data_IF_639283707277
#
_entry.id   IF_639283707277
#
_cell.length_a   1.000
_cell.length_b   1.000
_cell.length_c   1.000
_cell.angle_alpha   90.00
_cell.angle_beta   90.00
_cell.angle_gamma   90.00
#
_symmetry.space_group_name_H-M   'P 1'
#
loop_
_entity.id
_entity.type
_entity.pdbx_description
1 polymer ?
#
# COMPACT_ATOMS: atom_id res chain seq x y z
N UNK A 1 -17.80 18.79 -4.76
CA UNK A 1 -17.56 17.82 -6.37
C UNK A 1 -16.31 17.32 -6.12
N UNK A 2 -15.69 16.79 -5.18
CA UNK A 2 -13.68 16.74 -4.91
C UNK A 2 -13.79 15.45 -4.63
N UNK A 3 -15.12 14.73 -4.20
CA UNK A 3 -14.74 12.90 -3.43
C UNK A 3 -14.51 12.26 -5.03
N UNK A 4 -15.07 12.46 -5.51
CA UNK A 4 -14.60 11.85 -7.23
C UNK A 4 -13.39 11.39 -7.42
N UNK A 5 -12.52 12.93 -7.40
CA UNK A 5 -11.51 12.87 -8.29
C UNK A 5 -10.64 12.15 -7.07
N UNK A 6 -10.34 12.40 -5.81
CA UNK A 6 -9.67 11.67 -4.63
C UNK A 6 -9.76 9.91 -5.05
N UNK A 7 -10.88 9.48 -5.75
CA UNK A 7 -10.97 7.55 -5.92
C UNK A 7 -10.56 7.64 -7.10
N UNK A 8 -10.54 8.58 -8.10
CA UNK A 8 -9.97 8.28 -9.20
C UNK A 8 -8.29 8.43 -9.15
N UNK A 9 -7.64 8.66 -8.85
CA UNK A 9 -6.47 8.94 -7.99
C UNK A 9 -5.93 7.74 -7.40
N UNK A 10 -6.82 7.53 -6.81
CA UNK A 10 -6.74 5.92 -5.95
C UNK A 10 -6.35 4.38 -6.54
N UNK A 11 -7.42 4.54 -7.87
CA UNK A 11 -7.55 3.95 -8.51
C UNK A 11 -6.81 3.84 -9.75
N UNK A 12 -5.91 5.00 -9.97
CA UNK A 12 -4.66 5.36 -11.07
C UNK A 12 -3.37 4.36 -10.29
N UNK A 13 -3.26 4.99 -9.12
CA UNK A 13 -1.98 4.65 -8.53
C UNK A 13 -2.21 3.24 -8.02
N UNK A 14 -3.25 2.55 -8.07
CA UNK A 14 -3.68 0.89 -7.48
C UNK A 14 -3.05 -0.23 -8.71
N UNK A 15 -3.89 0.18 -10.30
CA UNK A 15 -3.50 0.14 -11.54
C UNK A 15 -2.12 0.52 -11.63
N UNK A 16 -1.36 1.86 -11.46
CA UNK A 16 -0.15 1.39 -11.77
C UNK A 16 1.21 0.73 -10.88
N UNK A 17 0.74 0.22 -9.76
CA UNK A 17 1.03 -0.59 -8.92
C UNK A 17 0.54 -2.23 -9.12
N UNK A 18 -0.47 -2.26 -9.83
CA UNK A 18 -0.55 -3.42 -9.52
C UNK A 18 0.28 -4.04 -11.15
N UNK A 19 0.47 -3.27 -11.92
CA UNK A 19 1.39 -2.97 -13.29
C UNK A 19 2.83 -3.39 -12.95
N UNK A 20 3.63 -3.19 -11.77
CA UNK A 20 4.50 -3.04 -11.65
C UNK A 20 4.89 -4.21 -10.77
N UNK A 21 4.53 -4.78 -9.61
CA UNK A 21 3.76 -6.11 -9.34
C UNK A 21 4.09 -7.57 -10.22
N UNK A 22 3.38 -6.76 -11.64
CA UNK A 22 2.98 -8.04 -12.25
C UNK A 22 4.48 -8.10 -13.41
N UNK A 23 4.96 -6.84 -13.53
CA UNK A 23 6.66 -6.54 -14.03
C UNK A 23 7.52 -7.29 -13.52
N UNK A 24 7.45 -6.86 -11.71
CA UNK A 24 8.58 -7.87 -11.02
C UNK A 24 8.59 -9.21 -11.07
N UNK A 25 7.25 -9.60 -11.29
CA UNK A 25 7.05 -11.57 -11.54
C UNK A 25 7.72 -11.74 -12.85
N UNK A 26 7.57 -11.09 -13.78
CA UNK A 26 7.63 -11.65 -15.30
C UNK A 26 9.57 -11.31 -15.10
N UNK A 27 9.88 -10.27 -14.47
CA UNK A 27 11.57 -10.01 -14.74
C UNK A 27 12.35 -11.28 -13.81
N UNK A 28 11.26 -11.53 -12.62
CA UNK A 28 11.72 -12.51 -11.92
C UNK A 28 12.19 -14.25 -12.23
N UNK A 29 10.67 -14.49 -13.32
CA UNK A 29 11.16 -15.66 -14.28
C UNK A 29 11.51 -15.29 -15.35
N UNK A 30 11.99 -14.41 -16.36
CA UNK A 30 13.14 -14.18 -17.38
C UNK A 30 14.40 -14.74 -16.55
N UNK A 31 14.72 -13.86 -14.92
CA UNK A 31 16.20 -14.40 -14.68
C UNK A 31 16.12 -15.52 -14.02
N UNK A 32 15.14 -16.68 -13.72
CA UNK A 32 15.19 -18.00 -13.56
C UNK A 32 15.34 -18.94 -14.89
N UNK A 33 14.61 -18.30 -15.82
CA UNK A 33 15.01 -19.04 -17.13
C UNK A 33 16.18 -18.82 -17.63
N UNK A 34 16.92 -17.54 -17.35
CA UNK A 34 18.46 -16.84 -17.70
C UNK A 34 19.61 -18.47 -16.74
N UNK A 35 19.22 -18.11 -15.72
CA UNK A 35 19.70 -18.80 -14.66
C UNK A 35 19.94 -20.53 -14.72
N UNK A 36 18.57 -20.71 -15.64
CA UNK A 36 18.44 -22.56 -15.73
C UNK A 36 19.44 -22.49 -17.13
N UNK A 37 19.24 -21.71 -17.77
CA UNK A 37 20.24 -21.71 -19.25
C UNK A 37 21.35 -21.77 -19.46
N UNK A 38 22.05 -20.80 -18.31
CA UNK A 38 23.73 -21.05 -17.79
C UNK A 38 23.72 -22.45 -16.84
N UNK A 39 22.97 -22.75 -16.33
CA UNK A 39 23.33 -23.90 -15.95
C UNK A 39 23.82 -25.51 -16.01
N UNK A 40 23.42 -25.10 -17.45
CA UNK A 40 23.72 -26.35 -18.22
C UNK A 40 24.40 -26.07 -19.51
N UNK A 41 25.33 -24.79 -19.34
CA UNK A 41 26.31 -24.00 -20.44
C UNK A 41 27.50 -23.64 -19.50
N UNK A 42 28.62 -24.74 -19.69
CA UNK A 42 29.62 -24.71 -18.34
C UNK A 42 30.70 -23.85 -18.96
N UNK A 43 30.50 -23.26 -20.23
CA UNK A 43 31.60 -22.00 -20.56
C UNK A 43 31.44 -20.52 -19.96
N UNK A 44 30.41 -20.08 -18.74
CA UNK A 44 30.79 -18.65 -18.58
C UNK A 44 31.90 -19.43 -17.24
N UNK A 45 32.79 -18.04 -17.26
CA UNK A 45 33.23 -17.65 -15.90
C UNK A 45 32.65 -17.73 -14.42
N UNK A 46 33.50 -18.67 -13.58
CA UNK A 46 32.62 -18.86 -12.54
C UNK A 46 31.76 -17.27 -11.65
N UNK A 47 33.04 -16.15 -11.57
CA UNK A 47 33.08 -14.74 -11.25
C UNK A 47 31.77 -14.57 -12.00
N UNK A 48 31.52 -14.52 -13.08
CA UNK A 48 30.93 -13.58 -13.96
C UNK A 48 29.02 -14.15 -13.43
N UNK A 49 29.23 -15.50 -13.43
CA UNK A 49 27.93 -15.56 -13.13
C UNK A 49 27.53 -15.64 -11.60
N UNK A 50 28.01 -15.62 -10.74
CA UNK A 50 28.56 -15.11 -8.78
C UNK A 50 27.94 -13.49 -9.54
N UNK A 51 28.78 -12.58 -10.19
CA UNK A 51 28.06 -10.86 -10.06
C UNK A 51 26.81 -11.27 -10.65
N UNK A 52 26.32 -11.35 -11.38
CA UNK A 52 24.62 -11.83 -12.42
C UNK A 52 23.90 -12.19 -10.97
N UNK A 53 24.35 -13.33 -10.56
CA UNK A 53 23.53 -14.12 -9.69
C UNK A 53 23.36 -12.70 -8.32
N UNK A 54 24.53 -11.70 -7.67
CA UNK A 54 24.40 -10.88 -7.03
C UNK A 54 23.58 -9.59 -7.35
N UNK A 55 23.51 -9.43 -8.38
CA UNK A 55 22.79 -7.87 -8.92
C UNK A 55 21.63 -8.91 -8.95
N UNK A 56 20.92 -9.85 -9.28
CA UNK A 56 19.81 -10.24 -9.18
C UNK A 56 18.79 -10.20 -7.76
N UNK A 57 20.07 -10.84 -6.94
CA UNK A 57 19.49 -10.59 -5.65
C UNK A 57 18.93 -9.60 -4.64
N UNK A 58 20.20 -8.31 -5.75
CA UNK A 58 20.51 -6.86 -4.86
C UNK A 58 18.89 -6.52 -5.55
N UNK A 59 18.49 -6.83 -7.09
CA UNK A 59 16.99 -5.77 -7.80
C UNK A 59 15.68 -6.53 -6.66
N UNK A 60 15.88 -8.13 -6.37
CA UNK A 60 14.90 -8.51 -6.00
C UNK A 60 14.38 -8.05 -4.59
N UNK A 61 15.18 -7.94 -3.33
CA UNK A 61 15.37 -6.98 -2.66
C UNK A 61 14.85 -6.06 -2.30
N UNK A 62 15.31 -5.37 -3.51
CA UNK A 62 15.28 -3.42 -3.74
C UNK A 62 13.33 -3.88 -3.82
N UNK A 63 12.77 -4.88 -4.62
CA UNK A 63 11.47 -5.16 -5.11
C UNK A 63 10.83 -5.14 -4.11
N UNK A 64 11.23 -6.23 -3.33
CA UNK A 64 11.05 -6.46 -1.82
C UNK A 64 10.18 -5.16 -0.88
N UNK A 65 11.36 -4.26 -1.08
CA UNK A 65 11.67 -2.84 0.06
C UNK A 65 10.55 -2.01 -0.60
N UNK A 66 10.56 -2.03 -1.44
CA UNK A 66 9.83 -1.10 -2.26
C UNK A 66 8.06 -1.33 -1.93
N UNK A 67 7.70 -2.67 -2.05
CA UNK A 67 6.24 -3.13 -1.60
C UNK A 67 6.12 -3.10 -0.54
N UNK A 68 6.78 -3.13 0.46
CA UNK A 68 6.90 -3.04 2.08
C UNK A 68 6.64 -1.44 1.99
N UNK A 69 7.13 -0.70 1.21
CA UNK A 69 7.00 0.55 0.96
C UNK A 69 5.96 1.24 1.35
N UNK A 70 5.14 0.61 0.19
CA UNK A 70 3.63 0.97 -0.41
C UNK A 70 2.67 0.27 0.70
N UNK A 71 3.20 -1.15 1.08
CA UNK A 71 2.05 -1.16 2.19
C UNK A 71 1.60 -0.58 3.38
N UNK A 72 2.99 0.61 4.16
CA UNK A 72 3.15 1.44 4.97
C UNK A 72 2.55 2.35 4.31
N UNK A 73 2.75 2.42 3.07
CA UNK A 73 2.02 4.40 2.85
C UNK A 73 0.41 4.35 2.96
N UNK A 74 -0.45 2.76 2.17
CA UNK A 74 -1.44 2.33 2.12
C UNK A 74 -2.40 2.60 3.59
N UNK A 75 -1.63 1.83 4.61
CA UNK A 75 -1.69 1.86 5.39
C UNK A 75 -1.95 3.18 6.23
N UNK A 76 -1.08 4.24 6.04
CA UNK A 76 -0.93 5.68 6.13
C UNK A 76 -2.24 6.39 5.65
N UNK A 77 -2.74 6.00 4.77
CA UNK A 77 -3.78 6.91 4.07
C UNK A 77 -5.13 5.99 4.36
N UNK A 78 -5.53 5.01 4.70
CA UNK A 78 -6.07 4.82 5.39
C UNK A 78 -6.66 5.27 6.55
N UNK A 79 -5.87 5.71 7.10
CA UNK A 79 -5.58 6.44 8.43
C UNK A 79 -5.79 5.36 9.43
N UNK A 80 -4.80 4.92 9.24
CA UNK A 80 -4.57 3.21 10.21
C UNK A 80 -3.25 3.39 10.56
N UNK A 81 -3.50 4.82 11.87
CA UNK A 81 -2.51 4.89 13.20
C UNK A 81 -2.77 3.56 14.19
N UNK A 82 -1.94 2.81 14.40
CA UNK A 82 -2.16 2.00 15.63
C UNK A 82 -3.00 0.62 14.96
N UNK A 83 -2.98 0.38 13.62
CA UNK A 83 -4.19 -0.84 13.68
C UNK A 83 -5.25 -0.48 13.80
N UNK A 84 -6.11 0.25 14.45
CA UNK A 84 -7.22 0.74 14.60
C UNK A 84 -7.68 1.54 13.31
N UNK A 85 -8.22 0.81 12.66
CA UNK A 85 -9.28 1.60 11.44
C UNK A 85 -9.64 2.59 12.47
N UNK A 86 -10.24 4.43 12.21
CA UNK A 86 -11.13 4.78 12.73
C UNK A 86 -12.34 4.83 11.65
N UNK A 87 -13.41 4.56 12.21
CA UNK A 87 -14.36 5.13 11.34
C UNK A 87 -14.82 6.59 11.18
N UNK A 88 -14.41 7.13 10.28
CA UNK A 88 -14.89 8.90 10.19
C UNK A 88 -16.35 9.39 10.36
N UNK A 89 -17.15 7.94 9.71
CA UNK A 89 -18.34 7.95 9.20
C UNK A 89 -19.68 7.81 10.60
N UNK A 90 -18.92 6.39 11.15
CA UNK A 90 -19.37 6.48 12.15
C UNK A 90 -19.05 7.87 13.24
N UNK A 91 -17.78 7.84 13.93
CA UNK A 91 -17.46 9.10 14.78
C UNK A 91 -18.77 10.46 14.48
N UNK A 92 -18.53 10.66 12.83
CA UNK A 92 -19.56 11.90 12.71
C UNK A 92 -20.58 11.87 13.07
N UNK A 93 -21.07 10.84 13.37
CA UNK A 93 -22.40 10.54 13.24
C UNK A 93 -22.94 10.41 14.97
N UNK A 94 -22.02 9.83 16.11
CA UNK A 94 -21.61 9.96 17.35
C UNK A 94 -21.77 11.27 17.50
N UNK A 95 -20.93 12.36 17.10
CA UNK A 95 -20.50 13.17 17.17
C UNK A 95 -21.65 13.93 17.30
N UNK A 96 -22.35 14.45 16.00
CA UNK A 96 -23.07 14.88 15.61
C UNK A 96 -24.51 14.72 16.71
N UNK A 97 -24.56 13.54 16.80
CA UNK A 97 -25.92 12.77 17.50
C UNK A 97 -25.71 13.94 19.20
N UNK A 98 -24.44 13.75 19.52
CA UNK A 98 -24.19 14.21 20.84
C UNK A 98 -24.50 15.69 20.64
N UNK A 99 -23.47 16.30 19.45
CA UNK A 99 -24.09 17.89 19.58
C UNK A 99 -25.24 18.25 19.40
N UNK A 100 -26.38 17.60 18.56
CA UNK A 100 -27.76 18.11 18.32
C UNK A 100 -28.63 17.83 19.82
N UNK A 101 -27.92 16.70 20.40
CA UNK A 101 -28.70 16.59 21.83
C UNK A 101 -28.36 17.48 22.67
N UNK A 102 -27.03 18.11 22.25
CA UNK A 102 -26.76 19.60 23.60
C UNK A 102 -27.78 20.59 22.84
N UNK A 103 -27.55 20.99 21.51
CA UNK A 103 -28.65 21.56 21.21
C UNK A 103 -30.07 21.69 21.18
N UNK A 104 -30.37 20.31 21.25
CA UNK A 104 -31.81 20.47 21.80
C UNK A 104 -31.96 20.40 23.31
N UNK A 105 -31.14 20.69 23.90
CA UNK A 105 -30.91 21.01 25.42
C UNK A 105 -31.12 22.02 25.81
N UNK A 106 -30.64 23.09 24.84
CA UNK A 106 -30.35 24.19 24.82
C UNK A 106 -31.69 24.87 24.79
N UNK A 107 -32.26 24.44 24.05
CA UNK A 107 -33.92 24.90 24.18
C UNK A 107 -35.25 24.37 25.07
N UNK A 108 -34.47 23.78 25.66
CA UNK A 108 -35.35 23.11 26.97
C UNK A 108 -35.68 23.73 28.68
N UNK A 109 -35.54 25.10 28.14
CA UNK A 109 -35.68 25.65 29.65
C UNK A 109 -34.67 25.14 30.68
N UNK A 110 -35.24 26.47 31.97
CA UNK A 110 -33.91 26.05 32.68
C UNK A 110 -33.83 25.38 33.78
N UNK A 111 -32.75 24.30 34.41
CA UNK A 111 -33.02 23.54 35.68
C UNK A 111 -33.56 24.38 36.50
N UNK A 112 -34.76 23.13 37.12
CA UNK A 112 -35.35 23.66 38.39
C UNK A 112 -34.00 23.63 39.34
N UNK A 113 -34.08 24.51 40.53
CA UNK A 113 -33.49 24.55 41.38
C UNK A 113 -34.02 23.95 42.64
#
# INVERSE_FOLDING_TARGET
MTVTKLSDEERTAEAILAKAEAHCAEMLDDLEAVRLYYKDKTDLPEAELKRVLANVQKSVQTVFDERRRLDEFRKRQLGIVNEYALDFDAVRSEVGGRLDRIRAARDAGQIPQ
#
